data_IF_208779748112
#
_entry.id   IF_208779748112
#
_cell.length_a   1.000
_cell.length_b   1.000
_cell.length_c   1.000
_cell.angle_alpha   90.00
_cell.angle_beta   90.00
_cell.angle_gamma   90.00
#
_symmetry.space_group_name_H-M   'P 1'
#
loop_
_entity.id
_entity.type
_entity.pdbx_description
1 polymer ?
#
# COMPACT_ATOMS: atom_id res chain seq x y z
N UNK A 1 16.49 -3.51 -0.55
CA UNK A 1 15.66 -3.21 -1.66
C UNK A 1 14.90 -4.21 -2.16
N UNK A 2 13.71 -4.72 -2.01
CA UNK A 2 12.60 -5.29 -2.29
C UNK A 2 11.27 -4.86 -2.29
N UNK A 3 10.59 -5.11 -2.66
CA UNK A 3 8.91 -4.74 -3.21
C UNK A 3 8.23 -6.02 -2.39
N UNK A 4 7.40 -5.82 -1.55
CA UNK A 4 6.80 -6.73 -1.15
C UNK A 4 5.29 -6.30 -1.32
N UNK A 5 4.55 -7.75 -1.02
CA UNK A 5 3.19 -7.60 -1.52
C UNK A 5 2.72 -8.38 -0.14
N UNK A 6 1.09 -8.46 0.44
CA UNK A 6 0.58 -9.39 1.49
C UNK A 6 -0.60 -10.05 -0.08
N UNK A 7 -1.01 -10.57 0.90
CA UNK A 7 -1.97 -11.62 0.05
C UNK A 7 -3.23 -10.72 0.13
N UNK A 8 -4.37 -10.85 -1.09
CA UNK A 8 -5.47 -10.49 -1.01
C UNK A 8 -7.01 -10.99 -0.24
N UNK A 9 -6.19 -10.09 1.33
CA UNK A 9 -7.27 -10.63 2.16
C UNK A 9 -7.92 -9.21 2.83
N UNK A 10 -7.82 -7.87 1.45
CA UNK A 10 -8.24 -6.90 2.01
C UNK A 10 -9.98 -6.79 1.14
N UNK A 11 -10.89 -6.56 1.44
CA UNK A 11 -11.98 -6.48 1.20
C UNK A 11 -12.02 -4.94 0.59
N UNK A 12 -12.92 -4.80 -0.81
CA UNK A 12 -13.46 -3.48 -1.05
C UNK A 12 -13.71 -3.56 -2.45
N UNK A 13 -15.08 -2.54 -2.69
CA UNK A 13 -15.18 -2.76 -3.99
C UNK A 13 -15.81 -3.81 -4.74
N UNK A 14 -16.40 -4.84 -4.24
CA UNK A 14 -16.89 -6.38 -4.57
C UNK A 14 -15.80 -7.34 -4.67
N UNK A 15 -14.25 -7.06 -4.48
CA UNK A 15 -12.96 -7.52 -4.81
C UNK A 15 -12.00 -7.68 -3.49
N UNK A 16 -11.25 -8.20 -3.92
CA UNK A 16 -10.36 -8.47 -2.25
C UNK A 16 -8.93 -7.84 -2.95
N UNK A 17 -7.98 -7.22 -2.51
CA UNK A 17 -6.85 -6.50 -2.62
C UNK A 17 -5.83 -6.92 -1.62
N UNK A 18 -5.02 -6.50 -2.54
CA UNK A 18 -3.45 -6.34 -1.68
C UNK A 18 -2.81 -5.17 -1.75
N UNK A 19 -1.75 -4.99 -0.89
CA UNK A 19 -0.62 -3.89 -1.13
C UNK A 19 0.20 -4.54 -1.35
N UNK A 20 1.16 -3.34 -2.49
CA UNK A 20 2.38 -3.40 -2.72
C UNK A 20 3.20 -2.17 -2.33
N UNK A 21 4.37 -2.46 -1.73
CA UNK A 21 5.58 -1.37 -1.17
C UNK A 21 6.92 -1.46 -1.56
N UNK A 22 7.39 -0.37 -1.09
CA UNK A 22 9.16 -0.83 -1.64
C UNK A 22 9.87 -0.54 0.23
N UNK A 23 10.95 -0.99 0.59
CA UNK A 23 11.55 -0.23 1.73
C UNK A 23 12.76 -0.11 1.03
N UNK A 24 13.13 0.89 0.01
CA UNK A 24 13.63 1.85 -0.28
C UNK A 24 13.65 2.98 -0.82
N UNK A 25 12.59 2.92 -2.02
CA UNK A 25 12.18 4.14 -2.65
C UNK A 25 10.64 4.29 -3.32
N UNK A 26 9.75 4.80 -3.56
CA UNK A 26 9.03 5.11 -4.23
C UNK A 26 9.42 4.81 -5.80
N UNK A 27 10.31 5.27 -6.59
CA UNK A 27 10.63 5.27 -7.66
C UNK A 27 10.90 3.82 -8.54
N UNK A 28 11.53 3.20 -7.31
CA UNK A 28 11.71 1.31 -7.98
C UNK A 28 9.99 0.79 -7.40
N UNK A 29 9.25 1.02 -6.83
CA UNK A 29 7.92 0.69 -6.45
C UNK A 29 7.06 0.99 -7.55
N UNK A 30 7.20 2.80 -8.37
CA UNK A 30 6.76 2.95 -9.40
C UNK A 30 7.17 2.26 -10.91
N UNK A 31 9.07 1.98 -10.75
CA UNK A 31 9.00 0.89 -11.43
C UNK A 31 8.62 -0.56 -12.40
N UNK A 32 8.40 -1.01 -10.91
CA UNK A 32 7.95 -2.45 -10.57
C UNK A 32 6.55 -2.66 -10.60
N UNK A 33 5.64 -1.61 -10.45
CA UNK A 33 4.15 -1.15 -10.55
C UNK A 33 3.60 -1.05 -12.14
N UNK A 34 4.74 -0.39 -12.98
CA UNK A 34 4.66 -0.20 -14.43
C UNK A 34 4.71 -1.46 -14.99
N UNK A 35 5.70 -2.34 -14.70
CA UNK A 35 6.42 -3.60 -15.35
C UNK A 35 5.46 -4.21 -15.14
N UNK A 36 4.20 -4.57 -14.33
CA UNK A 36 3.76 -5.35 -14.30
C UNK A 36 2.15 -4.50 -14.39
N UNK A 37 2.53 -3.67 -15.43
CA UNK A 37 1.51 -2.99 -15.64
C UNK A 37 -0.35 -2.61 -14.65
N UNK A 38 0.66 -1.94 -13.56
CA UNK A 38 -0.74 -1.15 -12.64
C UNK A 38 -0.56 0.21 -13.06
N UNK A 39 -1.84 0.76 -12.73
CA UNK A 39 -2.02 1.95 -13.45
C UNK A 39 -1.29 3.04 -12.21
N UNK A 40 -0.76 4.18 -12.78
CA UNK A 40 -0.76 5.09 -11.88
C UNK A 40 -1.56 6.05 -10.45
N UNK A 41 -2.73 5.64 -10.92
CA UNK A 41 -3.64 5.95 -9.97
C UNK A 41 -3.85 4.97 -8.74
N UNK A 42 -3.53 3.66 -8.93
CA UNK A 42 -3.80 2.78 -7.75
C UNK A 42 -2.67 3.19 -6.94
N UNK A 43 -1.65 4.32 -6.94
CA UNK A 43 -0.81 4.11 -6.00
C UNK A 43 -1.00 5.65 -5.19
N UNK A 44 -1.21 5.27 -4.18
CA UNK A 44 -2.30 5.34 -2.61
C UNK A 44 -1.24 6.14 -1.16
N UNK A 45 -0.39 6.98 -2.24
CA UNK A 45 0.67 7.78 -1.49
C UNK A 45 2.30 7.26 -0.96
N UNK A 46 1.84 5.36 -0.96
CA UNK A 46 3.36 4.88 -0.24
C UNK A 46 2.64 3.50 -0.69
N UNK A 47 2.09 3.33 -0.93
CA UNK A 47 2.07 2.45 -1.65
C UNK A 47 0.74 1.72 -2.63
N UNK A 48 0.97 0.63 -3.34
CA UNK A 48 -0.26 0.66 -4.74
C UNK A 48 -1.36 -0.73 -4.26
N UNK A 49 -2.77 -0.28 -4.63
CA UNK A 49 -3.76 -1.26 -4.11
C UNK A 49 -3.88 -2.28 -5.41
N UNK A 50 -3.70 -3.13 -5.71
CA UNK A 50 -3.69 -4.46 -6.52
C UNK A 50 -4.76 -5.14 -6.00
N UNK A 51 -5.55 -5.17 -7.51
CA UNK A 51 -7.31 -6.65 -7.26
C UNK A 51 -6.24 -7.52 -7.24
N UNK A 52 -6.97 -8.97 -6.50
CA UNK A 52 -6.12 -9.97 -6.35
C UNK A 52 -6.06 -11.03 -7.55
N UNK A 53 -6.88 -10.63 -8.41
CA UNK A 53 -6.56 -11.23 -10.11
C UNK A 53 -4.46 -10.75 -10.41
N UNK A 54 -4.09 -10.00 -9.81
CA UNK A 54 -2.74 -9.04 -10.11
C UNK A 54 -1.85 -9.43 -9.52
N UNK A 55 -2.33 -10.08 -8.35
CA UNK A 55 -1.22 -10.76 -7.43
C UNK A 55 -0.35 -11.44 -7.43
N UNK A 56 -0.63 -12.74 -8.27
CA UNK A 56 0.20 -13.74 -8.67
C UNK A 56 1.33 -13.22 -9.95
N UNK A 57 0.82 -12.37 -10.52
CA UNK A 57 1.88 -11.24 -11.43
C UNK A 57 2.87 -10.15 -10.86
N UNK A 58 2.63 -9.79 -9.27
CA UNK A 58 3.19 -9.34 -8.77
C UNK A 58 4.57 -10.33 -7.90
N UNK A 59 4.09 -11.23 -7.62
CA UNK A 59 4.91 -12.19 -7.22
C UNK A 59 5.64 -12.81 -8.36
N UNK A 60 5.65 -13.48 -9.38
CA UNK A 60 6.05 -13.49 -10.35
C UNK A 60 7.29 -12.66 -10.99
N UNK A 61 6.49 -11.38 -10.33
CA UNK A 61 7.96 -10.18 -10.97
C UNK A 61 8.83 -10.46 -9.89
N UNK A 62 8.85 -10.72 -9.05
CA UNK A 62 9.94 -10.91 -7.85
C UNK A 62 9.24 -9.73 -6.60
N UNK A 63 8.13 -9.55 -6.75
CA UNK A 63 7.76 -9.42 -5.25
C UNK A 63 7.89 -10.14 -4.10
N UNK A 64 8.49 -9.80 -2.74
CA UNK A 64 7.99 -10.82 -2.10
C UNK A 64 6.73 -10.91 -0.93
N UNK A 65 6.13 -12.01 -0.87
CA UNK A 65 4.82 -12.22 -0.06
C UNK A 65 5.42 -12.17 1.24
N UNK A 66 4.14 -10.95 2.00
CA UNK A 66 4.91 -10.87 3.76
C UNK A 66 3.25 -10.64 4.11
N UNK A 67 3.09 -10.54 5.01
CA UNK A 67 1.58 -10.26 5.85
C UNK A 67 1.63 -8.92 6.22
N UNK A 68 0.36 -8.04 6.15
CA UNK A 68 0.01 -6.86 5.79
C UNK A 68 1.33 -5.70 7.03
N UNK A 69 0.92 -6.90 8.49
CA UNK A 69 2.15 -6.28 9.32
C UNK A 69 3.24 -6.10 9.14
N UNK A 70 3.96 -7.14 8.56
CA UNK A 70 5.51 -6.59 8.01
C UNK A 70 5.63 -6.07 6.73
N UNK A 71 5.05 -6.14 6.23
CA UNK A 71 4.56 -5.19 4.95
C UNK A 71 4.45 -3.70 5.54
N UNK A 72 4.07 -3.51 6.56
CA UNK A 72 4.14 -2.15 7.09
C UNK A 72 4.64 -1.69 7.74
N UNK A 73 5.29 -2.31 8.87
CA UNK A 73 6.84 -2.20 9.46
C UNK A 73 7.56 -2.31 8.81
N UNK A 74 8.18 -2.95 7.48
CA UNK A 74 9.49 -2.88 6.51
C UNK A 74 9.42 -0.57 6.01
N UNK A 75 8.03 -1.06 5.38
CA UNK A 75 7.55 0.71 4.83
C UNK A 75 8.12 1.91 5.76
N UNK A 76 7.54 1.40 6.98
CA UNK A 76 7.80 2.16 8.36
C UNK A 76 9.26 2.46 8.86
N UNK A 77 10.13 1.36 9.02
CA UNK A 77 11.33 1.04 8.61
C UNK A 77 12.45 1.85 7.56
N UNK A 78 11.64 1.90 6.52
CA UNK A 78 12.37 2.46 5.27
C UNK A 78 11.64 4.00 5.54
N UNK A 79 11.21 4.67 6.40
CA UNK A 79 11.00 6.04 6.92
C UNK A 79 9.56 6.55 5.29
N UNK A 80 9.23 5.56 4.12
CA UNK A 80 8.19 5.62 3.77
C UNK A 80 6.80 5.44 3.79
N UNK A 81 6.79 5.80 4.74
CA UNK A 81 4.91 5.28 5.56
C UNK A 81 4.23 7.11 5.09
N UNK A 82 3.14 7.16 4.89
CA UNK A 82 2.59 8.68 4.54
C UNK A 82 0.84 8.05 4.66
N UNK A 83 1.02 8.19 5.99
CA UNK A 83 -0.35 7.94 6.08
C UNK A 83 -1.49 8.68 5.65
N UNK A 84 -2.77 8.24 5.45
CA UNK A 84 -4.34 9.43 5.55
C UNK A 84 -4.37 10.22 6.74
N UNK A 85 -4.55 11.75 6.69
CA UNK A 85 -4.54 12.34 7.97
C UNK A 85 -6.20 11.77 8.63
N UNK A 86 -5.82 11.16 9.57
CA UNK A 86 -7.40 11.10 10.14
C UNK A 86 -7.70 12.65 10.40
N UNK A 87 -8.96 13.28 10.16
CA UNK A 87 -9.03 14.41 11.03
C UNK A 87 -9.28 14.55 12.20
N UNK A 88 -8.44 15.20 12.48
CA UNK A 88 -8.54 15.75 13.96
C UNK A 88 -9.67 15.79 14.86
N UNK A 89 -9.94 14.76 15.55
CA UNK A 89 -11.15 14.87 16.84
C UNK A 89 -12.04 16.32 16.44
N UNK A 90 -12.68 16.52 16.22
CA UNK A 90 -13.52 18.47 16.21
C UNK A 90 -13.52 18.10 17.78
N UNK A 91 -12.81 19.15 18.09
CA UNK A 91 -13.11 19.22 19.89
C UNK A 91 -14.48 19.87 19.91
N UNK A 92 -15.37 19.60 20.24
CA UNK A 92 -16.71 20.06 20.39
C UNK A 92 -16.32 21.16 21.35
N UNK A 93 -16.49 22.56 20.28
CA UNK A 93 -16.53 23.50 21.37
C UNK A 93 -17.81 23.43 22.29
N UNK A 94 -17.74 22.97 23.94
CA UNK A 94 -18.86 23.65 24.74
C UNK A 94 -18.50 24.47 25.26
N UNK A 95 -18.98 25.56 25.04
CA UNK A 95 -19.13 27.17 25.12
C UNK A 95 -20.18 27.72 24.62
N UNK A 96 -21.13 27.58 25.59
CA UNK A 96 -21.29 29.28 26.29
C UNK A 96 -21.80 30.34 25.72
N UNK A 97 -23.21 30.75 25.84
CA UNK A 97 -23.62 31.12 26.60
C UNK A 97 -25.14 30.68 26.70
#
# INVERSE_FOLDING_TARGET
>A
MAIYIDPPTWPGHGRMWSHLVSDHSFDELHAFAAGIGAPRRAFERDHYDLPAERYDDAVRAGAVEVGSKELLRRLTAAGLRRPKHRPAPRTARRGAS
#
